data_IF_181122439241
#
_entry.id   IF_181122439241
#
_cell.length_a   1.000
_cell.length_b   1.000
_cell.length_c   1.000
_cell.angle_alpha   90.00
_cell.angle_beta   90.00
_cell.angle_gamma   90.00
#
_symmetry.space_group_name_H-M   'P 1'
#
loop_
_entity.id
_entity.type
_entity.pdbx_description
1 polymer ?
#
# COMPACT_ATOMS: atom_id res chain seq x y z
N UNK A 1 5.05 49.93 34.30
CA UNK A 1 6.15 48.91 34.29
C UNK A 1 5.46 47.48 34.93
N UNK A 2 3.77 47.35 35.23
CA UNK A 2 2.88 45.85 35.18
C UNK A 2 2.75 45.63 34.26
N UNK A 3 2.06 46.41 33.42
CA UNK A 3 1.06 46.36 32.16
C UNK A 3 2.17 45.78 31.26
N UNK A 4 3.67 45.68 30.50
CA UNK A 4 4.43 45.24 29.75
C UNK A 4 4.63 44.10 29.95
N UNK A 5 5.13 43.63 31.54
CA UNK A 5 5.31 42.26 31.88
C UNK A 5 4.62 41.36 31.98
N UNK A 6 3.03 42.36 31.71
CA UNK A 6 1.75 41.04 31.95
C UNK A 6 2.11 40.38 30.07
N UNK A 7 2.18 41.80 29.89
CA UNK A 7 2.35 41.55 27.34
C UNK A 7 2.93 40.44 27.60
N UNK A 8 4.08 40.55 28.14
CA UNK A 8 5.47 39.44 28.15
C UNK A 8 5.44 38.19 28.25
N UNK A 9 4.37 37.56 29.43
CA UNK A 9 4.09 36.83 29.96
C UNK A 9 3.22 36.18 29.29
N UNK A 10 2.18 37.14 28.59
CA UNK A 10 0.83 36.24 27.88
C UNK A 10 1.58 35.76 26.51
N UNK A 11 2.46 36.81 25.93
CA UNK A 11 2.91 36.30 24.81
C UNK A 11 3.60 35.26 24.20
N UNK A 12 5.01 35.05 25.59
CA UNK A 12 5.47 33.50 26.09
C UNK A 12 4.35 32.67 26.36
N UNK A 13 3.64 32.68 27.07
CA UNK A 13 2.80 31.39 26.95
C UNK A 13 1.93 31.16 26.03
N UNK A 14 1.59 31.79 25.24
CA UNK A 14 1.09 31.97 24.19
C UNK A 14 1.79 31.42 22.87
N UNK A 15 3.04 31.61 22.93
CA UNK A 15 4.28 31.00 21.70
C UNK A 15 4.32 29.61 22.43
N UNK A 16 4.58 29.32 23.82
CA UNK A 16 4.75 27.90 24.19
C UNK A 16 3.58 27.18 23.89
N UNK A 17 2.47 27.37 24.14
CA UNK A 17 1.10 26.59 23.60
C UNK A 17 1.07 26.37 22.25
N UNK A 18 1.39 27.78 21.52
CA UNK A 18 1.24 27.16 19.89
C UNK A 18 2.70 26.33 19.42
N UNK A 19 3.79 26.76 20.33
CA UNK A 19 4.62 25.13 19.91
C UNK A 19 4.38 23.56 20.62
N UNK A 20 3.37 23.67 21.53
CA UNK A 20 3.08 22.28 22.15
C UNK A 20 1.98 21.80 20.65
N UNK A 21 0.73 22.72 20.66
CA UNK A 21 0.13 21.89 19.33
C UNK A 21 0.92 21.84 18.01
N UNK A 22 2.04 22.63 17.71
CA UNK A 22 2.48 22.02 16.40
C UNK A 22 3.02 21.02 16.77
N UNK A 23 4.01 20.70 17.76
CA UNK A 23 4.70 19.48 18.25
C UNK A 23 4.05 18.70 18.36
N UNK A 24 2.76 18.22 18.78
CA UNK A 24 1.79 17.37 18.84
C UNK A 24 1.32 17.21 17.55
N UNK A 25 0.68 17.91 16.87
CA UNK A 25 0.53 17.57 15.43
C UNK A 25 1.32 17.27 14.69
N UNK A 26 2.35 17.53 14.63
CA UNK A 26 3.83 16.69 14.12
C UNK A 26 3.66 15.37 14.12
N UNK A 27 3.66 15.01 15.62
CA UNK A 27 3.51 13.63 15.92
C UNK A 27 2.85 13.11 15.64
N UNK A 28 1.18 13.06 15.49
CA UNK A 28 0.35 12.57 15.03
C UNK A 28 0.50 12.62 13.66
N UNK A 29 0.89 13.16 12.63
CA UNK A 29 0.76 12.94 11.57
C UNK A 29 2.26 12.16 11.11
N UNK A 30 3.46 12.52 12.27
CA UNK A 30 4.30 11.04 12.26
C UNK A 30 3.94 9.51 11.97
N UNK A 31 2.74 9.42 13.52
CA UNK A 31 2.55 8.32 13.49
C UNK A 31 1.56 7.92 12.16
N UNK A 32 0.64 8.63 11.62
CA UNK A 32 0.03 8.39 10.36
C UNK A 32 1.19 7.66 9.46
N UNK A 33 2.20 8.44 9.07
CA UNK A 33 2.88 8.04 8.34
C UNK A 33 3.72 6.41 8.96
N UNK A 34 2.67 5.26 8.95
CA UNK A 34 3.35 3.95 9.19
C UNK A 34 3.93 3.52 7.58
N UNK A 35 5.10 3.13 7.88
CA UNK A 35 6.63 2.68 6.76
C UNK A 35 5.40 1.72 6.00
N UNK A 36 4.90 1.81 4.45
CA UNK A 36 4.49 0.49 3.82
C UNK A 36 5.10 -1.14 4.40
N UNK A 37 4.47 -1.66 5.47
CA UNK A 37 4.85 -3.11 5.25
C UNK A 37 5.40 -3.64 4.36
N UNK A 38 7.32 -4.22 4.43
CA UNK A 38 8.02 -4.51 3.81
C UNK A 38 8.47 -6.25 4.04
N UNK A 39 8.08 -7.31 3.20
CA UNK A 39 8.79 -8.46 3.33
C UNK A 39 9.82 -9.04 2.35
N UNK A 40 10.69 -8.84 3.84
CA UNK A 40 12.41 -8.75 3.20
C UNK A 40 12.89 -10.12 2.22
N UNK A 41 12.16 -11.31 3.06
CA UNK A 41 12.26 -12.28 2.14
C UNK A 41 11.72 -12.50 0.63
N UNK A 42 11.26 -11.23 0.52
CA UNK A 42 10.57 -11.15 -1.12
C UNK A 42 10.58 -9.98 -1.20
N UNK A 43 11.97 -9.08 -1.63
CA UNK A 43 12.12 -7.61 -2.02
C UNK A 43 10.72 -7.33 -3.21
N UNK A 44 10.58 -7.99 -4.00
CA UNK A 44 9.87 -7.91 -4.94
C UNK A 44 8.42 -7.91 -4.90
N UNK A 45 7.98 -8.48 -3.68
CA UNK A 45 6.45 -8.54 -3.37
C UNK A 45 6.14 -6.56 -2.74
N UNK A 46 4.86 -6.03 -3.30
CA UNK A 46 4.35 -5.34 -3.08
C UNK A 46 3.34 -5.55 -1.91
N UNK A 47 3.37 -4.21 -1.01
CA UNK A 47 1.71 -4.19 0.19
C UNK A 47 0.97 -3.89 -0.68
N UNK A 48 -0.10 -4.13 -0.64
CA UNK A 48 -1.83 -3.70 -0.82
C UNK A 48 -2.15 -4.01 0.02
N UNK A 49 -3.16 -2.82 0.84
CA UNK A 49 -3.90 -2.94 1.89
C UNK A 49 -3.98 -1.99 2.33
N UNK A 50 -4.99 -1.53 3.44
CA UNK A 50 -4.77 0.05 4.51
C UNK A 50 -5.14 -0.43 5.66
N UNK A 51 -5.76 0.09 6.29
CA UNK A 51 -5.58 -0.01 8.02
C UNK A 51 -5.61 -0.93 8.81
N UNK A 52 -7.10 -1.79 7.93
CA UNK A 52 -7.90 -2.82 8.56
C UNK A 52 -6.70 -4.23 7.95
N UNK A 53 -5.62 -3.97 7.18
CA UNK A 53 -4.95 -5.01 6.54
C UNK A 53 -4.61 -4.95 5.39
N UNK A 54 -3.87 -5.90 4.78
CA UNK A 54 -3.49 -6.29 3.53
C UNK A 54 -2.70 -7.77 3.48
N UNK A 55 -2.69 -7.44 1.88
CA UNK A 55 -1.38 -8.77 1.27
C UNK A 55 -0.21 -8.23 0.90
N UNK A 56 0.60 -9.23 0.70
CA UNK A 56 1.81 -9.03 -0.57
C UNK A 56 1.43 -9.75 -1.47
N UNK A 57 1.91 -8.85 -2.64
CA UNK A 57 1.23 -9.38 -4.30
C UNK A 57 2.84 -9.24 -4.90
N UNK A 58 3.22 -10.41 -5.49
CA UNK A 58 4.36 -10.61 -5.87
C UNK A 58 4.06 -10.77 -7.46
N UNK A 59 5.00 -10.22 -8.27
CA UNK A 59 4.33 -11.04 -9.96
C UNK A 59 5.86 -12.01 -10.17
N UNK A 60 5.84 -13.13 -10.23
CA UNK A 60 6.80 -14.12 -9.98
C UNK A 60 7.02 -14.51 -11.83
N UNK A 61 6.65 -14.40 -12.61
CA UNK A 61 6.44 -14.60 -14.22
C UNK A 61 5.61 -13.91 -14.86
N UNK A 62 6.24 -13.29 -16.24
CA UNK A 62 5.71 -12.08 -16.86
C UNK A 62 5.80 -12.92 -18.49
N UNK A 63 4.69 -13.49 -18.42
CA UNK A 63 4.41 -13.98 -19.63
C UNK A 63 3.39 -13.30 -20.50
N UNK A 64 3.62 -12.34 -20.68
CA UNK A 64 2.74 -11.01 -20.96
C UNK A 64 1.75 -11.70 -22.25
N UNK A 65 0.22 -12.02 -22.42
CA UNK A 65 -0.60 -11.41 -21.46
C UNK A 65 -0.68 -12.02 -19.84
N UNK A 66 -0.24 -13.15 -19.78
CA UNK A 66 -0.40 -14.46 -19.05
C UNK A 66 0.78 -13.82 -17.80
N UNK A 67 0.36 -14.09 -16.61
CA UNK A 67 1.34 -13.27 -15.42
C UNK A 67 1.17 -14.28 -14.14
N UNK A 68 2.10 -14.64 -13.38
CA UNK A 68 2.13 -15.83 -12.62
C UNK A 68 1.96 -14.90 -11.32
N UNK A 69 1.10 -14.61 -10.45
CA UNK A 69 1.04 -14.10 -9.23
C UNK A 69 0.98 -14.67 -7.74
N UNK A 70 1.82 -14.19 -7.33
CA UNK A 70 1.95 -15.07 -5.41
C UNK A 70 1.48 -14.00 -4.40
N UNK A 71 0.57 -14.12 -3.74
CA UNK A 71 -0.27 -13.30 -2.77
C UNK A 71 -0.33 -13.77 -1.81
N UNK A 72 0.88 -13.13 -0.94
CA UNK A 72 1.36 -13.71 0.70
C UNK A 72 0.57 -12.97 1.71
N UNK A 73 0.66 -13.37 2.94
CA UNK A 73 0.01 -12.86 3.96
C UNK A 73 0.98 -11.79 4.94
N UNK A 74 0.66 -11.09 5.71
CA UNK A 74 1.71 -10.38 6.02
C UNK A 74 2.61 -10.60 6.99
N UNK A 75 2.48 -12.10 7.51
CA UNK A 75 3.07 -12.84 8.12
C UNK A 75 4.38 -13.89 6.74
N UNK A 76 4.26 -13.37 5.57
CA UNK A 76 5.21 -13.69 4.63
C UNK A 76 4.64 -15.04 3.90
N UNK A 77 3.69 -16.12 5.07
CA UNK A 77 2.76 -16.57 4.56
C UNK A 77 1.89 -17.11 3.25
N UNK A 78 2.51 -17.89 2.41
CA UNK A 78 1.62 -18.07 1.22
C UNK A 78 0.16 -17.92 1.33
N UNK A 79 -0.85 -17.30 0.84
CA UNK A 79 -2.30 -17.25 0.97
C UNK A 79 -2.84 -17.78 -0.10
N UNK A 80 -2.38 -17.31 -1.55
CA UNK A 80 -3.10 -18.14 -2.98
C UNK A 80 -1.94 -17.51 -3.69
N UNK A 81 -1.59 -18.57 -4.58
CA UNK A 81 -0.90 -18.01 -6.00
C UNK A 81 -1.99 -18.49 -7.05
N UNK A 82 -1.52 -18.24 -8.50
CA UNK A 82 -2.18 -18.68 -9.81
C UNK A 82 -2.06 -17.87 -11.09
N UNK A 83 -2.13 -18.39 -11.88
CA UNK A 83 -2.03 -17.68 -13.42
C UNK A 83 -2.95 -16.78 -13.69
N UNK A 84 -2.83 -15.53 -13.53
CA UNK A 84 -3.37 -14.61 -14.17
C UNK A 84 -3.44 -14.02 -15.67
N UNK A 85 -4.49 -13.34 -16.43
CA UNK A 85 -4.62 -12.78 -17.85
C UNK A 85 -4.84 -11.45 -17.51
N UNK A 86 -4.15 -10.72 -17.86
CA UNK A 86 -3.89 -9.09 -17.70
C UNK A 86 -3.51 -8.39 -18.89
N UNK A 87 -4.42 -8.12 -20.72
CA UNK A 87 -4.11 -7.35 -21.76
C UNK A 87 -4.77 -5.69 -21.21
N UNK A 88 -3.66 -5.11 -21.47
CA UNK A 88 -4.43 -3.81 -21.87
C UNK A 88 -4.32 -3.64 -23.22
N UNK A 89 -4.97 -2.12 -23.69
CA UNK A 89 -5.20 -1.73 -25.13
C UNK A 89 -3.65 -1.23 -25.41
N UNK A 90 -3.16 -0.70 -24.56
CA UNK A 90 -1.71 -0.58 -24.74
C UNK A 90 -0.72 -1.27 -24.60
N UNK A 91 -1.13 -2.39 -24.42
CA UNK A 91 0.23 -3.70 -24.56
C UNK A 91 0.85 -3.23 -23.11
N UNK A 92 0.70 -2.44 -22.38
CA UNK A 92 1.89 -2.21 -21.03
C UNK A 92 1.48 -3.78 -20.12
N UNK A 93 3.03 -4.21 -19.50
CA UNK A 93 3.11 -5.68 -18.74
C UNK A 93 2.12 -4.81 -17.70
N UNK A 94 1.86 -5.67 -17.05
CA UNK A 94 1.39 -6.06 -15.72
C UNK A 94 2.03 -5.73 -14.30
N UNK A 95 2.29 -4.46 -13.67
CA UNK A 95 3.40 -3.94 -12.72
C UNK A 95 2.44 -4.49 -11.46
N UNK A 96 2.96 -5.07 -10.24
CA UNK A 96 2.16 -4.78 -8.49
C UNK A 96 1.79 -3.57 -8.52
N UNK A 97 2.45 -2.27 -9.11
CA UNK A 97 2.11 -1.42 -8.40
C UNK A 97 0.87 -0.79 -8.79
N UNK A 98 0.05 -1.73 -9.97
CA UNK A 98 -1.00 -1.47 -10.73
C UNK A 98 -2.38 -1.55 -9.88
N UNK A 99 -1.99 -2.79 -9.01
CA UNK A 99 -2.59 -3.23 -8.37
C UNK A 99 -3.08 -2.36 -7.09
N UNK A 100 -4.61 -2.33 -6.94
CA UNK A 100 -5.10 -1.44 -6.35
C UNK A 100 -6.12 -2.34 -5.09
N UNK A 101 -5.94 -3.42 -5.04
CA UNK A 101 -6.95 -4.27 -3.85
C UNK A 101 -6.79 -6.00 -4.43
N UNK A 102 -6.97 -6.43 -3.22
CA UNK A 102 -7.13 -7.98 -3.25
C UNK A 102 -8.51 -8.25 -2.42
N UNK A 103 -9.54 -8.73 -2.55
CA UNK A 103 -10.76 -9.27 -2.05
C UNK A 103 -11.35 -10.56 -1.47
N UNK A 104 -9.71 -10.96 -1.71
CA UNK A 104 -9.80 -12.76 -1.03
C UNK A 104 -9.83 -13.74 -2.57
N UNK A 105 -10.50 -12.97 -3.26
CA UNK A 105 -10.87 -14.01 -4.67
C UNK A 105 -10.18 -13.42 -5.75
N UNK A 106 -10.06 -12.35 -6.21
CA UNK A 106 -9.68 -11.46 -7.19
C UNK A 106 -8.96 -10.19 -6.94
N UNK A 107 -7.67 -10.06 -7.61
CA UNK A 107 -7.39 -8.91 -7.70
C UNK A 107 -7.50 -7.88 -9.05
N UNK A 108 -7.84 -6.60 -8.25
CA UNK A 108 -8.39 -5.18 -8.44
C UNK A 108 -7.13 -4.44 -9.32
N UNK A 109 -7.03 -4.09 -10.88
CA UNK A 109 -6.26 -2.99 -10.95
C UNK A 109 -6.81 -1.91 -10.56
N UNK A 110 -5.89 -0.66 -10.34
CA UNK A 110 -6.71 0.84 -10.45
C UNK A 110 -7.27 1.38 -11.79
N UNK A 111 -7.00 0.52 -13.11
CA UNK A 111 -7.78 0.74 -14.26
C UNK A 111 -9.32 0.20 -14.48
N UNK A 112 -9.57 0.11 -13.26
CA UNK A 112 -10.98 -0.85 -13.22
C UNK A 112 -11.24 -2.01 -13.79
N UNK A 113 -10.45 -2.63 -14.07
CA UNK A 113 -10.48 -3.97 -14.73
C UNK A 113 -10.28 -4.98 -13.84
N UNK A 114 -11.18 -6.16 -13.24
CA UNK A 114 -10.94 -7.35 -12.11
C UNK A 114 -9.73 -7.66 -13.34
N UNK A 115 -9.13 -8.71 -12.71
CA UNK A 115 -8.12 -9.90 -12.87
C UNK A 115 -8.88 -11.02 -12.98
N UNK A 116 -8.86 -11.70 -14.13
CA UNK A 116 -9.52 -12.81 -13.82
C UNK A 116 -8.65 -13.72 -13.61
N UNK A 117 -8.41 -15.14 -13.08
CA UNK A 117 -7.67 -16.43 -12.89
C UNK A 117 -8.29 -17.26 -14.29
N UNK A 118 -7.46 -17.10 -15.41
CA UNK A 118 -7.72 -17.64 -16.76
C UNK A 118 -6.22 -18.17 -17.11
N UNK A 119 -5.33 -18.69 -17.01
CA UNK A 119 -4.61 -19.67 -18.23
C UNK A 119 -5.58 -20.55 -18.70
N UNK A 120 -5.86 -20.03 -20.35
CA UNK A 120 -6.63 -20.84 -21.13
C UNK A 120 -5.47 -21.38 -22.17
N UNK A 121 -5.06 -22.44 -21.16
CA UNK A 121 -3.45 -22.98 -21.58
C UNK A 121 -3.13 -24.06 -20.56
N UNK A 122 -4.19 -25.46 -20.15
CA UNK A 122 -3.87 -26.83 -20.19
C UNK A 122 -4.78 -27.34 -21.52
N UNK A 123 -4.08 -27.46 -22.47
CA UNK A 123 -4.63 -28.47 -23.17
C UNK A 123 -4.19 -29.86 -22.98
N UNK A 124 -4.90 -30.43 -23.23
CA UNK A 124 -4.61 -32.33 -23.40
C UNK A 124 -4.59 -32.73 -21.63
N UNK A 125 -5.02 -33.83 -21.54
CA UNK A 125 -5.60 -35.07 -22.28
C UNK A 125 -6.51 -36.19 -21.68
#
# INVERSE_FOLDING_TARGET
MKLRAWQCLVTFLSSVGLLAILVGLALLLRMERSTEPKLFAHPDALWIGAEDGGVFVEITRNEAPDYYVEIRHESGGMWTEGWIRYGTRDSHPLSAAAIGGYDGDQLYVYSGIAITPEKLGVAQR
#
